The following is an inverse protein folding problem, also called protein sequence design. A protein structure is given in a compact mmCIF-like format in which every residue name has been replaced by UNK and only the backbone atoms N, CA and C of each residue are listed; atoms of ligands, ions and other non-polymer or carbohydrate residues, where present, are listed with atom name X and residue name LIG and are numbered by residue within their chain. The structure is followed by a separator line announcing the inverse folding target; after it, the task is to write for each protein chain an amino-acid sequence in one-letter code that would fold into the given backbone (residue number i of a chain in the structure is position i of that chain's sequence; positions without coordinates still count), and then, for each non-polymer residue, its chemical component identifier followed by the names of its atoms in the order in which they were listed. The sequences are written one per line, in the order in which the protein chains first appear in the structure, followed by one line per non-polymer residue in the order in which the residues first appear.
data_IF_406747523361
#
_entry.id   IF_406747523361
#
_cell.length_a   1.000
_cell.length_b   1.000
_cell.length_c   1.000
_cell.angle_alpha   90.00
_cell.angle_beta   90.00
_cell.angle_gamma   90.00
#
_symmetry.space_group_name_H-M   'P 1'
#
loop_
_entity.id
_entity.type
_entity.pdbx_description
1 polymer ?
#
# COMPACT_ATOMS: atom_id res chain seq x y z
N UNK A 1 22.81 -4.94 -0.22
CA UNK A 1 21.39 -4.09 -0.26
C UNK A 1 21.85 -2.77 0.29
N UNK A 2 22.15 -2.79 1.67
CA UNK A 2 22.97 -1.89 2.50
C UNK A 2 23.82 -0.27 1.39
N UNK A 3 23.88 -1.21 0.34
CA UNK A 3 25.03 -0.43 -0.64
C UNK A 3 24.20 0.50 -1.33
N UNK A 4 23.36 -0.15 -1.62
CA UNK A 4 21.65 0.16 -2.60
C UNK A 4 21.07 1.06 -2.10
N UNK A 5 20.16 1.04 -0.95
CA UNK A 5 19.76 1.87 0.06
C UNK A 5 20.44 3.21 0.53
N UNK A 6 21.77 2.97 0.83
CA UNK A 6 22.36 3.40 1.11
C UNK A 6 22.86 4.85 -0.35
N UNK A 7 22.62 3.91 -1.47
CA UNK A 7 22.60 5.24 -2.88
C UNK A 7 21.47 5.63 -2.85
N UNK A 8 20.50 4.97 -2.56
CA UNK A 8 19.24 6.07 -3.07
C UNK A 8 18.93 7.06 -1.72
N UNK A 9 19.13 6.97 -0.40
CA UNK A 9 19.69 7.79 0.20
C UNK A 9 20.23 8.92 0.09
N UNK A 10 21.26 8.67 -0.47
CA UNK A 10 22.14 9.67 -0.97
C UNK A 10 22.54 10.61 -2.25
N UNK A 11 21.42 9.53 -3.13
CA UNK A 11 20.42 10.36 -4.37
C UNK A 11 19.85 11.08 -4.71
N UNK A 12 18.96 10.79 -3.66
CA UNK A 12 17.51 11.14 -3.37
C UNK A 12 16.71 11.28 -2.28
N UNK A 13 17.51 12.26 -1.17
CA UNK A 13 17.00 12.62 0.53
C UNK A 13 15.76 13.12 0.56
N UNK A 14 15.02 13.35 -0.62
CA UNK A 14 13.48 13.42 -0.29
C UNK A 14 12.56 12.19 -0.34
N UNK A 15 12.99 11.22 -0.46
CA UNK A 15 11.97 9.76 -0.50
C UNK A 15 11.94 9.26 0.94
N UNK A 16 12.74 10.14 2.03
CA UNK A 16 12.86 9.50 3.40
C UNK A 16 11.87 10.43 3.83
N UNK A 17 11.81 11.97 3.60
CA UNK A 17 10.59 13.05 3.76
C UNK A 17 9.55 12.69 3.54
N UNK A 18 9.37 11.96 2.15
CA UNK A 18 7.93 11.81 1.75
C UNK A 18 7.04 10.62 2.49
N UNK A 19 8.30 9.16 2.66
CA UNK A 19 7.53 8.24 3.77
C UNK A 19 7.20 8.85 4.96
N UNK A 20 8.30 9.70 5.67
CA UNK A 20 7.75 10.51 6.81
C UNK A 20 6.40 10.74 7.21
N UNK A 21 6.64 11.70 5.73
CA UNK A 21 5.16 12.27 5.45
C UNK A 21 3.71 11.46 5.35
N UNK A 22 4.15 10.47 4.61
CA UNK A 22 2.79 9.78 4.16
C UNK A 22 2.51 8.68 5.53
N UNK A 23 3.33 8.43 6.75
CA UNK A 23 3.76 7.74 8.11
C UNK A 23 2.71 8.60 9.04
N UNK A 24 3.12 10.00 8.88
CA UNK A 24 2.53 10.82 9.51
C UNK A 24 1.12 11.13 9.26
N UNK A 25 0.39 11.12 8.11
CA UNK A 25 -0.54 11.09 7.39
C UNK A 25 -1.32 9.46 8.03
N UNK A 26 -1.37 9.00 8.03
CA UNK A 26 -1.33 7.24 8.57
C UNK A 26 -1.61 7.59 10.01
N UNK A 27 -1.00 8.04 10.68
CA UNK A 27 -1.21 7.70 11.91
C UNK A 27 -2.21 9.26 12.54
N UNK A 28 -2.71 10.11 11.52
CA UNK A 28 -3.32 11.31 11.85
C UNK A 28 -4.60 11.17 11.36
N UNK A 29 -4.77 9.99 10.38
CA UNK A 29 -6.25 9.40 9.44
C UNK A 29 -6.47 8.46 10.75
N UNK A 30 -5.93 7.63 11.58
CA UNK A 30 -6.72 7.02 12.97
C UNK A 30 -7.06 7.96 14.12
N UNK A 31 -5.93 8.92 14.07
CA UNK A 31 -6.40 9.63 15.57
C UNK A 31 -7.66 10.37 15.09
N UNK A 32 -7.75 10.54 13.92
CA UNK A 32 -9.42 11.16 13.58
C UNK A 32 -10.75 10.75 13.22
N UNK A 33 -9.99 9.12 13.10
CA UNK A 33 -11.24 8.36 13.43
C UNK A 33 -12.58 8.75 14.35
N UNK A 34 -12.65 8.74 15.37
CA UNK A 34 -13.22 8.67 16.36
C UNK A 34 -14.26 9.66 16.22
N UNK A 35 -13.76 10.97 15.32
CA UNK A 35 -14.37 12.79 15.22
C UNK A 35 -14.62 12.28 13.74
N UNK A 36 -14.88 11.08 13.02
CA UNK A 36 -15.17 11.18 11.59
C UNK A 36 -17.18 11.26 11.54
N UNK A 37 -17.41 10.66 12.73
CA UNK A 37 -18.99 10.81 12.72
C UNK A 37 -19.96 11.93 13.36
N UNK A 38 -18.76 12.93 14.18
CA UNK A 38 -19.37 14.37 14.89
C UNK A 38 -18.98 15.41 14.21
N UNK A 39 -17.93 15.66 13.32
CA UNK A 39 -17.30 16.47 12.47
C UNK A 39 -16.99 16.39 11.45
N UNK A 40 -17.81 17.13 10.50
CA UNK A 40 -18.09 17.31 9.27
C UNK A 40 -16.53 17.39 8.61
N UNK A 41 -16.02 18.55 8.88
CA UNK A 41 -14.04 18.59 8.94
C UNK A 41 -13.73 17.29 8.76
N UNK A 42 -13.89 16.84 9.88
CA UNK A 42 -12.65 15.75 10.36
C UNK A 42 -12.90 14.70 9.42
N UNK A 43 -14.34 14.27 8.79
CA UNK A 43 -14.76 13.42 8.21
C UNK A 43 -14.04 13.41 6.35
N UNK A 44 -13.92 15.11 6.21
CA UNK A 44 -13.37 15.41 4.76
C UNK A 44 -11.81 15.30 5.21
N UNK A 45 -11.30 15.66 6.06
CA UNK A 45 -10.02 15.66 6.30
C UNK A 45 -9.15 14.05 6.36
N UNK A 46 -9.99 13.19 6.78
CA UNK A 46 -9.86 11.65 6.98
C UNK A 46 -9.88 11.15 5.44
N UNK A 47 -11.21 11.77 5.11
CA UNK A 47 -11.08 10.63 3.22
C UNK A 47 -9.95 11.18 2.25
N UNK A 48 -9.73 12.56 2.69
CA UNK A 48 -8.67 13.09 1.46
C UNK A 48 -7.23 12.68 1.95
N UNK A 49 -6.63 12.71 3.53
CA UNK A 49 -5.91 11.34 3.67
C UNK A 49 -5.81 10.38 3.04
N UNK A 50 -7.12 9.42 2.97
CA UNK A 50 -6.81 7.81 2.63
C UNK A 50 -6.74 7.50 1.12
N UNK A 51 -7.01 9.22 0.24
CA UNK A 51 -7.30 9.02 -1.09
C UNK A 51 -5.06 8.94 -1.33
N UNK A 52 -4.62 9.22 -0.77
CA UNK A 52 -3.21 9.98 -1.27
C UNK A 52 -2.03 9.14 -0.43
N UNK A 53 -2.22 9.05 0.37
CA UNK A 53 -1.38 8.17 1.82
C UNK A 53 -0.81 7.14 1.63
N UNK A 54 -2.12 5.96 1.19
CA UNK A 54 -2.11 4.18 1.04
C UNK A 54 -1.47 4.57 -0.55
N UNK A 55 -1.90 5.07 -1.71
CA UNK A 55 -1.18 4.89 -2.87
C UNK A 55 0.28 5.42 -2.76
N UNK A 56 0.39 6.70 -2.20
CA UNK A 56 1.99 7.44 -1.59
C UNK A 56 2.99 5.98 -1.77
N UNK A 57 2.64 5.00 -0.88
CA UNK A 57 3.54 4.14 -0.61
C UNK A 57 3.69 2.87 -1.27
N UNK A 58 2.64 2.67 -2.25
CA UNK A 58 2.83 1.49 -3.62
C UNK A 58 3.24 2.49 -4.67
N UNK A 59 3.35 3.46 -4.38
CA UNK A 59 4.62 4.33 -5.46
C UNK A 59 5.80 4.26 -5.00
N UNK A 60 5.66 4.52 -3.89
CA UNK A 60 7.16 4.79 -3.21
C UNK A 60 7.96 3.40 -3.00
N UNK A 61 7.13 2.37 -3.43
CA UNK A 61 7.91 0.58 -3.43
C UNK A 61 7.72 0.61 -5.04
N UNK A 62 7.67 0.91 -6.06
CA UNK A 62 7.32 0.84 -7.02
C UNK A 62 9.23 1.68 -7.67
N UNK A 63 9.60 3.02 -6.62
CA UNK A 63 10.88 3.30 -7.10
C UNK A 63 11.94 2.44 -6.78
N UNK A 64 12.10 1.45 -6.08
CA UNK A 64 12.95 1.08 -5.71
C UNK A 64 13.13 -1.00 -6.50
N UNK A 65 11.92 -0.77 -7.67
CA UNK A 65 12.19 -2.03 -8.44
C UNK A 65 13.29 -1.71 -9.22
N UNK A 66 13.63 -2.91 -9.97
CA UNK A 66 14.69 -3.03 -11.04
C UNK A 66 14.16 -3.98 -11.81
N UNK A 67 14.17 -4.18 -13.23
CA UNK A 67 13.55 -5.47 -13.91
C UNK A 67 15.23 -6.67 -13.28
N UNK A 68 14.90 -7.81 -13.03
CA UNK A 68 15.38 -8.95 -13.21
C UNK A 68 16.14 -9.68 -13.99
N UNK A 69 17.48 -10.30 -13.59
CA UNK A 69 17.80 -11.22 -15.00
C UNK A 69 16.66 -12.70 -14.72
N UNK A 70 16.45 -13.18 -16.18
CA UNK A 70 15.42 -13.49 -16.64
C UNK A 70 15.83 -15.38 -15.99
N UNK A 71 16.46 -15.35 -14.68
CA UNK A 71 16.98 -16.81 -14.24
C UNK A 71 16.14 -17.15 -12.40
N UNK A 72 16.26 -18.34 -12.14
CA UNK A 72 15.99 -18.98 -10.89
C UNK A 72 16.60 -18.01 -9.80
N UNK A 73 17.61 -17.70 -9.83
CA UNK A 73 18.30 -17.07 -8.71
C UNK A 73 18.10 -15.78 -8.86
N UNK A 74 18.01 -15.06 -9.52
CA UNK A 74 17.67 -13.58 -9.21
C UNK A 74 16.71 -13.17 -8.77
N UNK A 75 15.42 -14.44 -9.10
CA UNK A 75 14.10 -14.18 -8.27
C UNK A 75 14.51 -14.40 -7.13
N UNK A 76 14.96 -15.65 -6.61
CA UNK A 76 15.22 -16.53 -5.23
C UNK A 76 16.22 -14.87 -4.65
N UNK A 77 17.20 -14.56 -5.16
CA UNK A 77 17.50 -13.16 -4.31
C UNK A 77 16.62 -11.93 -4.24
N UNK A 78 15.61 -11.65 -5.28
CA UNK A 78 14.85 -10.63 -4.83
C UNK A 78 13.74 -10.77 -4.15
N UNK A 79 13.33 -12.37 -3.91
CA UNK A 79 12.41 -13.02 -2.75
C UNK A 79 12.96 -13.02 -0.80
N UNK A 80 14.50 -13.19 -1.08
CA UNK A 80 15.28 -13.16 0.18
C UNK A 80 15.50 -11.73 0.83
N UNK A 81 16.13 -11.08 -0.18
CA UNK A 81 16.31 -9.51 -0.18
C UNK A 81 15.05 -8.49 -0.07
N UNK A 82 13.73 -9.20 -0.28
CA UNK A 82 12.78 -7.99 -0.10
C UNK A 82 11.41 -8.55 0.10
N UNK A 83 10.84 -9.59 0.25
CA UNK A 83 9.91 -10.49 0.56
C UNK A 83 10.09 -11.20 1.94
N UNK A 84 11.03 -11.69 2.05
CA UNK A 84 11.12 -12.02 3.15
C UNK A 84 11.52 -11.33 4.82
N UNK A 85 12.48 -10.42 4.23
CA UNK A 85 12.48 -9.05 5.60
C UNK A 85 11.43 -8.52 5.69
N UNK A 86 10.60 -8.24 4.88
CA UNK A 86 8.99 -8.09 5.04
C UNK A 86 8.17 -8.78 5.52
N UNK A 87 7.89 -10.18 5.43
CA UNK A 87 7.68 -11.54 5.92
C UNK A 87 8.32 -11.58 7.33
N UNK A 88 9.56 -11.52 7.33
CA UNK A 88 9.66 -11.61 9.29
C UNK A 88 9.18 -10.50 10.06
N UNK A 89 9.29 -9.15 9.33
CA UNK A 89 8.88 -7.52 10.01
C UNK A 89 7.14 -8.02 10.44
N UNK A 90 6.54 -8.12 9.39
CA UNK A 90 5.42 -8.82 9.54
C UNK A 90 4.55 -9.55 10.78
N UNK A 91 6.06 -11.31 10.60
CA UNK A 91 4.81 -11.94 11.75
C UNK A 91 5.92 -11.51 13.70
N UNK A 92 6.44 -11.29 13.12
CA UNK A 92 7.70 -10.24 14.33
C UNK A 92 6.51 -8.91 15.24
N UNK A 93 6.02 -7.69 14.29
CA UNK A 93 5.43 -7.32 14.43
C UNK A 93 3.65 -7.76 15.36
N UNK A 94 3.58 -8.75 14.07
CA UNK A 94 2.14 -9.48 14.59
C UNK A 94 1.55 -9.89 15.92
N UNK A 95 3.03 -10.82 15.94
CA UNK A 95 3.11 -11.75 16.94
C UNK A 95 3.53 -10.52 18.63
N UNK A 96 4.29 -9.69 17.99
CA UNK A 96 4.23 -8.36 19.55
C UNK A 96 2.86 -7.54 19.48
N UNK A 97 2.17 -7.33 18.70
CA UNK A 97 0.88 -6.79 18.92
C UNK A 97 -0.21 -7.60 19.02
N UNK A 98 0.13 -8.82 18.90
CA UNK A 98 -1.33 -10.00 19.45
C UNK A 98 -0.98 -10.51 20.91
N UNK A 99 0.36 -9.98 21.37
CA UNK A 99 0.42 -10.18 22.73
C UNK A 99 0.54 -9.60 23.74
N UNK A 100 1.01 -7.72 23.58
CA UNK A 100 0.59 -6.65 23.61
C UNK A 100 -0.98 -6.79 23.99
N UNK A 101 -1.65 -6.62 22.59
CA UNK A 101 -3.67 -6.55 22.82
C UNK A 101 -3.76 -7.26 23.90
N UNK A 102 -3.07 -8.91 24.03
CA UNK A 102 -3.94 -9.91 25.29
C UNK A 102 -3.67 -9.19 26.78
N UNK A 103 -2.66 -8.64 26.85
CA UNK A 103 -1.99 -7.70 27.93
C UNK A 103 -2.91 -6.96 28.65
N UNK A 104 -3.12 -5.91 27.71
CA UNK A 104 -4.35 -4.58 27.65
C UNK A 104 -5.13 -5.08 27.61
N UNK A 105 -6.17 -5.70 27.30
CA UNK A 105 -7.46 -6.55 27.14
C UNK A 105 -7.99 -7.16 28.36
N UNK A 106 -6.81 -8.32 28.36
CA UNK A 106 -7.61 -9.19 29.78
C UNK A 106 -7.57 -10.26 28.56
N UNK A 107 -7.42 -10.65 27.46
CA UNK A 107 -7.90 -11.94 26.23
C UNK A 107 -7.82 -12.90 26.88
N UNK A 108 -8.66 -14.02 26.37
CA UNK A 108 -8.36 -15.38 26.85
C UNK A 108 -6.97 -15.98 25.58
N UNK A 109 -6.65 -17.07 26.48
CA UNK A 109 -5.51 -17.66 25.81
C UNK A 109 -6.22 -18.32 24.21
N UNK A 110 -7.44 -18.87 24.42
CA UNK A 110 -7.97 -19.29 23.12
C UNK A 110 -8.22 -18.17 22.25
N UNK A 111 -8.59 -16.83 22.55
CA UNK A 111 -8.79 -15.69 21.63
C UNK A 111 -7.41 -15.47 20.79
N UNK A 112 -6.16 -15.43 21.68
CA UNK A 112 -5.14 -14.97 21.49
C UNK A 112 -4.62 -15.79 20.11
N UNK A 113 -4.39 -16.98 20.44
CA UNK A 113 -4.28 -18.39 19.31
C UNK A 113 -5.38 -18.21 18.48
N UNK A 114 -6.38 -18.18 18.54
CA UNK A 114 -7.31 -17.31 17.12
C UNK A 114 -6.73 -16.16 16.30
N UNK A 115 -5.85 -15.48 17.20
CA UNK A 115 -5.33 -14.58 16.30
C UNK A 115 -3.88 -14.43 15.73
N UNK A 116 -3.23 -15.70 15.96
CA UNK A 116 -2.17 -16.43 15.49
C UNK A 116 -2.48 -17.06 13.74
N UNK A 117 -3.52 -17.80 14.20
CA UNK A 117 -4.57 -18.35 12.79
C UNK A 117 -4.61 -17.02 11.93
N UNK A 118 -5.41 -16.16 12.52
CA UNK A 118 -5.65 -14.92 11.85
C UNK A 118 -4.34 -14.34 10.76
N UNK A 119 -3.54 -14.51 11.60
CA UNK A 119 -2.41 -14.17 11.17
C UNK A 119 -2.04 -14.73 10.01
N UNK A 120 -1.86 -15.96 9.84
CA UNK A 120 -1.67 -16.61 8.85
C UNK A 120 -2.41 -16.64 7.60
N UNK A 121 -3.42 -16.46 8.07
CA UNK A 121 -4.80 -16.26 6.51
C UNK A 121 -4.52 -14.53 6.47
N UNK A 122 -3.87 -13.36 7.21
CA UNK A 122 -4.00 -12.40 6.76
C UNK A 122 -4.93 -11.61 6.39
N UNK A 123 -4.37 -10.67 5.92
CA UNK A 123 -5.03 -9.44 5.10
C UNK A 123 -6.55 -8.86 5.92
N UNK A 124 -7.11 -8.46 5.76
CA UNK A 124 -8.44 -7.90 6.97
C UNK A 124 -8.82 -8.83 7.76
N UNK A 125 -8.47 -10.23 7.49
CA UNK A 125 -8.53 -10.79 8.64
C UNK A 125 -8.03 -10.65 10.02
N UNK A 126 -7.29 -9.98 10.29
CA UNK A 126 -6.36 -8.96 11.08
C UNK A 126 -7.27 -8.12 11.28
N UNK A 127 -8.30 -7.52 12.29
CA UNK A 127 -8.80 -6.38 12.80
C UNK A 127 -8.36 -5.97 13.81
N UNK A 128 -8.93 -4.75 14.56
CA UNK A 128 -8.59 -4.07 15.76
C UNK A 128 -7.60 -3.62 15.81
N UNK A 129 -6.88 -3.79 16.91
CA UNK A 129 -5.18 -3.41 17.08
C UNK A 129 -4.15 -4.03 15.49
N UNK A 130 -4.71 -5.15 15.37
CA UNK A 130 -4.16 -5.29 13.69
C UNK A 130 -4.07 -4.71 12.40
N UNK A 131 -5.27 -4.48 12.27
CA UNK A 131 -6.17 -3.85 11.34
C UNK A 131 -4.41 -3.08 10.06
N UNK A 132 -3.72 -2.64 10.63
CA UNK A 132 -2.61 -1.92 9.74
C UNK A 132 -1.72 -3.53 9.20
N UNK A 133 -1.82 -4.40 9.32
CA UNK A 133 -0.87 -4.90 9.29
C UNK A 133 -1.52 -6.07 8.14
N UNK A 134 -2.20 -5.78 6.94
CA UNK A 134 -3.22 -6.01 5.74
C UNK A 134 -1.86 -5.34 4.82
N UNK A 135 -1.75 -4.02 5.31
CA UNK A 135 -0.65 -3.38 4.39
C UNK A 135 0.74 -4.25 4.22
N UNK A 136 1.27 -4.81 4.92
CA UNK A 136 2.57 -5.77 4.35
C UNK A 136 2.15 -7.12 3.51
N UNK A 137 1.23 -8.19 3.71
CA UNK A 137 0.84 -9.05 2.86
C UNK A 137 0.61 -8.08 1.47
N UNK A 138 -0.24 -7.26 1.17
CA UNK A 138 -0.43 -6.14 0.03
C UNK A 138 1.02 -6.01 -0.70
N UNK A 139 1.21 -4.99 -0.23
CA UNK A 139 3.07 -4.28 0.08
C UNK A 139 3.83 -5.97 -0.84
N UNK A 140 3.88 -7.24 -0.49
CA UNK A 140 4.71 -8.01 -0.83
C UNK A 140 4.00 -8.47 -2.24
N UNK A 141 3.13 -8.63 -2.25
CA UNK A 141 1.84 -9.80 -3.39
C UNK A 141 2.40 -8.35 -4.48
N UNK A 142 2.09 -6.92 -4.66
CA UNK A 142 2.29 -6.10 -5.92
C UNK A 142 4.10 -6.12 -5.65
N UNK A 143 4.71 -6.03 -4.91
CA UNK A 143 6.46 -5.97 -5.30
C UNK A 143 6.52 -6.83 -6.00
N UNK A 144 5.92 -8.62 -5.85
CA UNK A 144 6.01 -9.65 -6.79
C UNK A 144 5.24 -9.57 -7.95
N UNK A 145 4.08 -9.21 -8.11
CA UNK A 145 3.52 -8.57 -9.37
C UNK A 145 3.90 -7.97 -10.22
N UNK A 146 4.62 -6.54 -9.71
CA UNK A 146 4.72 -5.79 -10.49
C UNK A 146 6.54 -5.66 -11.21
N UNK A 147 7.04 -6.75 -10.29
CA UNK A 147 8.60 -7.24 -10.79
C UNK A 147 8.63 -8.14 -11.93
N UNK A 148 7.73 -9.20 -11.20
CA UNK A 148 6.86 -9.92 -12.53
C UNK A 148 6.62 -8.96 -14.11
N UNK A 149 5.68 -8.26 -13.95
CA UNK A 149 5.27 -7.47 -14.47
C UNK A 149 6.37 -6.71 -15.33
N UNK A 150 7.57 -5.72 -14.79
CA UNK A 150 8.81 -5.16 -15.35
C UNK A 150 9.69 -6.20 -15.79
N UNK A 151 9.88 -7.20 -15.39
CA UNK A 151 11.19 -8.15 -16.33
C UNK A 151 10.84 -8.60 -17.37
N UNK A 152 9.09 -9.23 -17.52
CA UNK A 152 8.99 -10.62 -18.55
C UNK A 152 8.33 -9.47 -19.78
N UNK A 153 7.34 -8.51 -19.51
CA UNK A 153 6.67 -7.36 -20.40
C UNK A 153 7.45 -6.44 -21.14
N UNK A 154 7.26 -5.80 -21.96
CA UNK A 154 6.97 -4.13 -22.18
C UNK A 154 6.30 -3.53 -21.85
N UNK A 155 6.46 -2.16 -21.63
CA UNK A 155 5.88 -1.18 -21.02
C UNK A 155 4.23 -0.18 -21.45
N UNK A 156 3.95 -0.78 -22.66
CA UNK A 156 2.59 -1.03 -22.92
C UNK A 156 2.06 -1.97 -22.49
N UNK A 157 2.19 -3.34 -22.66
CA UNK A 157 1.68 -4.37 -21.69
C UNK A 157 1.22 -4.61 -20.33
N UNK A 158 2.19 -3.83 -19.87
CA UNK A 158 2.67 -3.69 -18.18
C UNK A 158 1.21 -2.94 -17.72
N UNK A 159 1.00 -1.55 -18.36
CA UNK A 159 0.21 -0.88 -18.40
C UNK A 159 -1.28 -1.23 -18.34
N UNK A 160 -1.25 -1.63 -19.72
CA UNK A 160 -2.44 -2.57 -20.11
C UNK A 160 -3.47 -3.27 -19.06
N UNK A 161 -2.29 -4.40 -18.64
CA UNK A 161 -2.63 -5.13 -17.72
C UNK A 161 -2.96 -4.42 -16.07
N UNK A 162 -2.31 -3.58 -15.81
CA UNK A 162 -2.67 -2.46 -14.54
C UNK A 162 -3.47 -1.90 -14.69
N UNK A 163 -4.04 -1.50 -15.74
CA UNK A 163 -5.38 -0.67 -15.92
C UNK A 163 -6.41 -1.19 -15.98
N UNK A 164 -6.54 -2.46 -16.85
CA UNK A 164 -7.11 -3.60 -16.45
C UNK A 164 -7.52 -4.43 -15.15
N UNK A 165 -6.39 -4.71 -14.72
CA UNK A 165 -6.44 -5.16 -13.35
C UNK A 165 -7.30 -4.22 -12.06
N UNK A 166 -6.61 -2.95 -12.43
CA UNK A 166 -7.31 -1.54 -11.74
C UNK A 166 -9.06 -1.36 -11.57
N UNK A 167 -8.95 -1.41 -13.20
CA UNK A 167 -10.84 -1.47 -13.44
C UNK A 167 -11.47 -2.63 -12.71
N UNK A 168 -11.10 -4.10 -12.89
CA UNK A 168 -11.07 -5.15 -11.94
C UNK A 168 -11.56 -4.84 -10.61
N UNK A 169 -10.69 -4.61 -10.04
CA UNK A 169 -10.83 -3.74 -8.81
C UNK A 169 -11.68 -2.63 -8.28
N UNK A 170 -11.40 -1.58 -9.07
CA UNK A 170 -12.96 -0.67 -8.65
C UNK A 170 -14.42 -1.43 -9.19
N UNK A 171 -14.25 -2.56 -9.88
CA UNK A 171 -15.67 -2.75 -10.47
C UNK A 171 -16.24 -4.22 -9.62
N UNK A 172 -15.48 -4.76 -9.09
CA UNK A 172 -16.00 -5.74 -7.67
C UNK A 172 -16.06 -5.18 -6.55
N UNK A 173 -17.05 -5.01 -5.79
CA UNK A 173 -17.01 -4.85 -4.28
C UNK A 173 -16.34 -5.69 -3.76
N UNK A 174 -16.13 -5.79 -2.33
CA UNK A 174 -15.11 -6.39 -1.38
C UNK A 174 -15.76 -8.01 -1.89
N UNK A 175 -14.85 -9.37 -2.37
CA UNK A 175 -15.15 -9.97 -2.90
C UNK A 175 -15.55 -11.16 -1.40
N UNK A 176 -16.53 -11.91 -1.11
CA UNK A 176 -16.27 -12.56 -0.21
C UNK A 176 -15.78 -13.89 -0.38
N UNK A 177 -15.29 -14.71 0.17
CA UNK A 177 -14.45 -15.77 0.01
C UNK A 177 -15.49 -16.90 0.75
N UNK A 178 -15.97 -17.95 -0.03
CA UNK A 178 -16.44 -18.99 0.89
C UNK A 178 -17.96 -18.89 1.62
N UNK A 179 -19.05 -17.59 1.07
CA UNK A 179 -19.75 -16.86 1.87
C UNK A 179 -20.10 -16.74 3.18
N UNK A 180 -18.92 -17.04 3.70
CA UNK A 180 -18.50 -16.70 5.62
C UNK A 180 -17.26 -16.20 5.90
N UNK A 181 -16.01 -16.03 4.88
CA UNK A 181 -15.21 -15.45 5.02
C UNK A 181 -15.05 -14.15 4.31
N UNK A 182 -15.29 -12.82 5.36
CA UNK A 182 -15.45 -11.41 4.94
C UNK A 182 -14.51 -11.34 3.10
N UNK A 183 -13.71 -11.41 3.49
CA UNK A 183 -11.92 -11.56 3.04
C UNK A 183 -11.28 -12.85 2.49
N UNK A 184 -10.57 -12.16 0.79
CA UNK A 184 -10.04 -13.09 0.52
C UNK A 184 -8.85 -13.49 1.12
N UNK A 185 -7.72 -14.45 1.59
CA UNK A 185 -6.94 -14.40 1.88
C UNK A 185 -5.20 -13.70 1.54
N UNK A 186 -4.46 -12.70 2.39
CA UNK A 186 -3.66 -12.26 2.10
C UNK A 186 -4.27 -10.73 2.00
N UNK A 187 -5.64 -10.57 1.37
CA UNK A 187 -6.01 -9.44 0.50
C UNK A 187 -6.07 -9.24 -0.64
N UNK A 188 -5.35 -10.25 -1.18
CA UNK A 188 -4.98 -10.13 -2.06
C UNK A 188 -6.03 -9.39 -3.91
N UNK A 189 -7.31 -9.39 -3.46
CA UNK A 189 -8.41 -8.53 -4.18
C UNK A 189 -7.43 -7.16 -4.29
N UNK A 190 -6.92 -6.36 -3.40
CA UNK A 190 -5.72 -5.48 -3.49
C UNK A 190 -4.96 -4.87 -4.24
N UNK A 191 -4.57 -6.25 -4.87
CA UNK A 191 -3.02 -6.25 -5.56
C UNK A 191 -3.73 -5.48 -6.99
N UNK A 192 -4.93 -5.99 -7.30
CA UNK A 192 -5.77 -5.40 -8.58
C UNK A 192 -5.44 -3.81 -8.43
N UNK A 193 -5.90 -3.50 -7.65
CA UNK A 193 -5.76 -1.17 -7.58
C UNK A 193 -4.53 -1.03 -7.20
N UNK A 194 -3.70 -1.59 -6.62
CA UNK A 194 -2.16 -1.49 -6.02
C UNK A 194 -1.15 -1.53 -6.80
N UNK A 195 -1.27 -2.41 -7.93
CA UNK A 195 -0.55 -2.87 -9.15
C UNK A 195 -0.27 -1.61 -9.88
N UNK A 196 -1.33 -0.95 -10.57
CA UNK A 196 -1.35 0.08 -10.88
C UNK A 196 -0.02 1.37 -10.29
N UNK A 197 -0.63 1.66 -9.05
CA UNK A 197 0.22 2.34 -8.54
C UNK A 197 1.64 2.64 -8.09
N UNK A 198 2.18 1.29 -8.11
CA UNK A 198 3.05 0.58 -7.94
C UNK A 198 4.07 0.53 -9.44
N UNK A 199 3.26 0.32 -10.09
CA UNK A 199 3.64 0.30 -11.47
C UNK A 199 3.91 1.80 -12.36
N UNK A 200 3.19 3.13 -11.61
CA UNK A 200 3.27 4.38 -11.89
C UNK A 200 4.76 5.15 -11.39
N UNK A 201 4.92 4.25 -9.68
CA UNK A 201 5.65 4.70 -9.11
C UNK A 201 7.52 4.23 -9.87
N UNK A 202 7.22 3.25 -10.31
CA UNK A 202 8.35 2.67 -11.25
C UNK A 202 8.63 3.18 -12.35
N UNK A 203 7.57 3.53 -13.21
CA UNK A 203 8.13 4.48 -14.66
C UNK A 203 7.99 5.78 -14.32
N UNK A 204 7.01 6.74 -13.49
CA UNK A 204 6.82 7.78 -13.18
C UNK A 204 8.48 8.44 -12.54
N UNK A 205 9.19 7.83 -11.69
CA UNK A 205 10.09 8.36 -11.62
C UNK A 205 11.44 8.46 -12.69
N UNK A 206 11.24 7.12 -13.61
CA UNK A 206 12.62 6.98 -14.73
C UNK A 206 12.07 8.06 -15.90
N UNK A 207 10.96 8.52 -15.99
CA UNK A 207 10.50 9.05 -16.87
C UNK A 207 10.49 10.73 -16.52
N UNK A 208 10.06 10.77 -15.18
CA UNK A 208 9.91 12.12 -14.52
C UNK A 208 11.49 13.01 -14.72
N UNK A 209 12.29 12.66 -15.08
CA UNK A 209 13.49 13.29 -15.15
C UNK A 209 13.28 14.18 -16.83
N UNK A 210 12.78 13.26 -17.73
CA UNK A 210 12.69 13.52 -19.42
C UNK A 210 11.04 14.79 -19.43
N UNK A 211 10.23 14.93 -18.48
CA UNK A 211 9.30 15.39 -18.30
C UNK A 211 9.53 16.74 -18.87
N UNK A 212 9.29 17.52 -20.01
CA UNK A 212 9.32 19.05 -20.15
C UNK A 212 7.91 19.56 -19.28
N UNK A 213 8.21 20.94 -18.69
CA UNK A 213 6.90 21.54 -17.82
C UNK A 213 6.07 20.80 -16.70
N UNK A 214 7.10 20.55 -15.87
CA UNK A 214 6.53 19.72 -14.67
C UNK A 214 5.83 20.35 -13.67
N UNK A 215 6.37 21.29 -13.64
CA UNK A 215 5.42 22.69 -12.80
C UNK A 215 4.40 22.82 -13.28
N UNK A 216 4.33 22.60 -14.56
CA UNK A 216 2.68 23.06 -14.90
C UNK A 216 1.89 21.91 -14.84
N UNK A 217 2.28 20.18 -14.81
CA UNK A 217 1.47 19.20 -15.05
C UNK A 217 1.27 18.99 -13.11
N UNK A 218 2.08 19.50 -12.26
CA UNK A 218 2.45 19.62 -11.13
C UNK A 218 1.15 20.01 -10.13
N UNK A 219 0.81 21.50 -10.75
CA UNK A 219 0.28 22.47 -10.65
C UNK A 219 -1.84 22.07 -11.17
N UNK A 220 -1.25 21.36 -12.25
CA UNK A 220 -2.81 21.16 -12.52
C UNK A 220 -2.94 20.07 -12.04
N UNK A 221 -2.72 18.80 -11.45
CA UNK A 221 -2.59 18.14 -10.21
C UNK A 221 -3.06 18.88 -9.16
N UNK A 222 -2.49 19.06 -8.68
CA UNK A 222 -2.70 19.93 -7.85
C UNK A 222 -4.10 20.93 -7.49
N UNK A 223 -4.31 21.07 -8.60
CA UNK A 223 -5.69 21.91 -8.52
C UNK A 223 -6.69 20.91 -8.57
N UNK A 224 -6.45 19.97 -9.41
CA UNK A 224 -7.51 18.93 -9.62
C UNK A 224 -7.59 18.59 -8.15
N UNK A 225 -6.87 17.96 -7.37
CA UNK A 225 -6.77 17.80 -6.23
C UNK A 225 -7.69 18.70 -5.33
N UNK A 226 -7.14 19.80 -5.35
CA UNK A 226 -8.00 20.79 -4.08
C UNK A 226 -9.14 20.82 -4.45
N UNK A 227 -9.92 20.96 -6.28
CA UNK A 227 -10.87 20.88 -6.42
C UNK A 227 -11.89 19.94 -5.98
N UNK A 228 -11.28 18.37 -6.01
CA UNK A 228 -11.77 17.42 -5.64
C UNK A 228 -11.88 17.25 -3.60
N UNK A 229 -10.54 17.83 -3.14
CA UNK A 229 -10.64 17.68 -1.61
C UNK A 229 -12.39 19.17 -1.06
N UNK A 230 -12.27 20.12 -2.27
CA UNK A 230 -13.28 20.95 -2.40
C UNK A 230 -15.45 20.37 -2.01
N UNK A 231 -15.35 19.82 -3.34
CA UNK A 231 -16.25 19.20 -3.98
C UNK A 231 -16.65 17.56 -2.81
N UNK A 232 -15.86 17.23 -2.22
CA UNK A 232 -15.75 16.29 -0.42
C UNK A 232 -16.92 17.27 0.46
N UNK A 233 -15.81 18.20 0.33
CA UNK A 233 -16.48 18.88 1.62
C UNK A 233 -17.64 19.49 1.47
N UNK A 234 -18.12 20.36 0.41
CA UNK A 234 -19.42 20.84 -0.10
C UNK A 234 -20.82 19.54 -0.11
N UNK A 235 -20.49 18.36 -0.99
CA UNK A 235 -21.06 17.63 -1.32
C UNK A 235 -21.10 16.26 -1.43
N UNK A 236 -19.78 15.61 -0.25
CA UNK A 236 -19.90 14.55 0.38
C UNK A 236 -19.84 14.13 -0.92
N UNK A 237 -19.11 13.77 -1.83
CA UNK A 237 -18.32 12.79 -2.88
C UNK A 237 -17.55 12.28 -2.52
N UNK A 238 -17.36 10.42 -2.73
CA UNK A 238 -17.14 9.28 -2.50
C UNK A 238 -16.61 8.63 -3.66
N UNK A 239 -15.37 8.81 -3.67
CA UNK A 239 -14.31 7.65 -4.69
C UNK A 239 -13.90 6.82 -3.74
#
# INVERSE_FOLDING_TARGET
MKHSEQQLSKEAPWTDLVIAVGVIAMVLGHALFPSIKTSHPASTLYIVIYWWHMPLFFIMGGLTLKPLTRNWRAMWQFVRERILPMAVTYLIAGTLLIFASHFIHGDSWSYTAHYFVRMLYGGSALNGDLTMMWFFTVMALTLVVVELLITWLDTFTQFFIAVTMFAIGISYGSVSFFHQVPTVPWTVDLVLMTTLWMLCGYHGYRYYGQMKNKAFFATIISIIFVILAICRFEWGLNF
#
